data_IF_522377586142
#
_entry.id   IF_522377586142
#
_cell.length_a   1.000
_cell.length_b   1.000
_cell.length_c   1.000
_cell.angle_alpha   90.00
_cell.angle_beta   90.00
_cell.angle_gamma   90.00
#
_symmetry.space_group_name_H-M   'P 1'
#
loop_
_entity.id
_entity.type
_entity.pdbx_description
1 polymer ?
#
# COMPACT_ATOMS: atom_id res chain seq x y z
N UNK A 1 -3.70 16.43 -9.21
CA UNK A 1 -2.19 15.77 -9.19
C UNK A 1 -2.11 17.10 -7.57
N UNK A 2 -2.21 18.31 -7.62
CA UNK A 2 -1.64 19.16 -6.70
C UNK A 2 -2.81 18.92 -5.54
N UNK A 3 -3.99 18.64 -5.80
CA UNK A 3 -4.88 17.96 -4.48
C UNK A 3 -5.27 16.53 -3.93
N UNK A 4 -4.47 15.68 -4.84
CA UNK A 4 -3.41 14.81 -4.11
C UNK A 4 -2.56 14.75 -3.41
N UNK A 5 -1.57 15.45 -3.53
CA UNK A 5 -0.59 15.89 -2.91
C UNK A 5 -1.07 16.43 -1.47
N UNK A 6 -1.66 17.53 -1.87
CA UNK A 6 -2.00 17.84 -0.27
C UNK A 6 -2.61 16.69 0.56
N UNK A 7 -3.41 16.23 0.12
CA UNK A 7 -4.70 14.76 1.01
C UNK A 7 -3.30 13.95 1.40
N UNK A 8 -2.57 13.55 0.45
CA UNK A 8 -1.07 12.71 0.92
C UNK A 8 -0.79 13.20 2.28
N UNK A 9 -0.31 14.26 2.00
CA UNK A 9 0.42 14.76 3.43
C UNK A 9 -0.35 15.26 4.57
N UNK A 10 -1.65 15.77 4.17
CA UNK A 10 -2.56 15.49 5.58
C UNK A 10 -2.81 13.57 6.11
N UNK A 11 -2.83 13.16 5.51
CA UNK A 11 -3.43 11.79 5.41
C UNK A 11 -1.89 11.14 6.42
N UNK A 12 -0.93 11.41 6.37
CA UNK A 12 0.56 11.23 6.97
C UNK A 12 0.42 11.91 8.18
N UNK A 13 0.11 13.41 8.57
CA UNK A 13 -0.19 13.98 9.38
C UNK A 13 -0.92 13.26 10.47
N UNK A 14 -2.32 13.18 10.04
CA UNK A 14 -3.50 12.17 10.69
C UNK A 14 -3.28 10.96 11.14
N UNK A 15 -2.07 10.12 10.52
CA UNK A 15 -1.97 9.18 10.93
C UNK A 15 -0.40 8.60 11.83
N UNK A 16 0.20 9.53 11.27
CA UNK A 16 1.82 9.31 12.22
C UNK A 16 1.57 10.29 13.33
N UNK A 17 1.59 10.03 14.62
CA UNK A 17 1.77 11.25 15.57
C UNK A 17 3.40 11.97 15.81
N UNK A 18 4.14 11.34 15.04
CA UNK A 18 5.58 11.83 14.99
C UNK A 18 5.46 13.19 13.73
N UNK A 19 4.33 12.96 12.96
CA UNK A 19 4.71 14.12 12.00
C UNK A 19 4.35 15.67 12.54
N UNK A 20 5.29 16.32 12.53
CA UNK A 20 4.95 17.74 13.24
C UNK A 20 4.17 18.49 12.44
N UNK A 21 4.51 18.35 10.63
CA UNK A 21 4.18 19.25 9.96
C UNK A 21 4.69 18.79 8.34
N UNK A 22 3.35 19.30 7.73
CA UNK A 22 3.55 19.22 6.39
C UNK A 22 4.82 19.25 5.27
N UNK A 23 5.72 20.16 5.55
CA UNK A 23 7.48 20.46 5.21
C UNK A 23 7.99 18.99 5.62
N UNK A 24 7.83 18.80 6.78
CA UNK A 24 8.63 18.09 7.01
C UNK A 24 8.20 16.30 6.20
N UNK A 25 6.83 16.22 6.71
CA UNK A 25 6.08 14.95 5.81
C UNK A 25 6.96 15.23 4.47
N UNK A 26 6.84 15.97 3.25
CA UNK A 26 7.20 16.27 2.80
C UNK A 26 8.91 16.02 2.01
N UNK A 27 9.40 16.47 2.85
CA UNK A 27 10.94 16.35 2.35
C UNK A 27 11.40 14.84 3.12
N UNK A 28 10.53 13.97 4.34
CA UNK A 28 11.40 12.97 5.03
C UNK A 28 10.40 12.06 4.59
N UNK A 29 9.71 11.40 3.97
CA UNK A 29 8.83 10.55 4.34
C UNK A 29 8.65 9.40 3.10
N UNK A 30 9.29 8.54 3.12
CA UNK A 30 9.96 7.55 1.75
C UNK A 30 8.23 6.96 1.53
N UNK A 31 7.55 7.18 2.12
CA UNK A 31 6.07 6.29 2.18
C UNK A 31 5.01 7.20 1.15
N UNK A 32 5.44 8.71 1.24
CA UNK A 32 4.83 9.58 0.17
C UNK A 32 5.60 9.62 -0.72
N UNK A 33 6.80 9.71 -0.91
CA UNK A 33 7.78 9.64 -2.08
C UNK A 33 7.21 8.13 -2.74
N UNK A 34 7.42 7.04 -2.18
CA UNK A 34 6.84 5.74 -3.25
C UNK A 34 5.50 5.70 -3.67
N UNK A 35 4.49 6.57 -3.32
CA UNK A 35 3.51 6.57 -3.61
C UNK A 35 3.42 7.49 -4.70
N UNK A 36 4.02 8.90 -4.48
CA UNK A 36 3.70 9.63 -5.86
C UNK A 36 4.84 9.28 -7.13
N UNK A 37 5.65 8.48 -6.37
CA UNK A 37 6.53 7.96 -7.63
C UNK A 37 5.93 6.68 -8.13
N UNK A 38 4.92 5.84 -7.50
CA UNK A 38 4.00 5.36 -7.66
C UNK A 38 3.05 6.09 -8.74
N UNK A 39 2.22 6.72 -8.78
CA UNK A 39 1.16 7.56 -9.39
C UNK A 39 1.75 7.92 -10.57
N UNK A 40 3.31 8.38 -10.85
CA UNK A 40 3.82 8.66 -12.17
C UNK A 40 4.49 6.97 -13.13
N UNK A 41 4.57 6.41 -12.30
CA UNK A 41 4.82 4.83 -12.91
C UNK A 41 4.11 4.13 -13.27
N UNK A 42 2.52 4.46 -12.62
CA UNK A 42 1.19 3.95 -12.89
C UNK A 42 0.45 5.07 -14.41
N UNK A 43 1.06 5.96 -14.04
CA UNK A 43 0.45 6.95 -15.26
C UNK A 43 0.92 6.63 -16.92
N UNK A 44 2.59 6.25 -16.87
CA UNK A 44 3.46 5.38 -18.16
C UNK A 44 3.12 4.53 -18.62
N UNK A 45 2.85 3.34 -17.49
CA UNK A 45 2.52 2.08 -17.46
C UNK A 45 0.99 2.31 -18.54
N UNK A 46 0.14 3.20 -18.31
CA UNK A 46 -1.49 2.94 -18.79
C UNK A 46 -1.09 3.45 -20.18
N UNK A 47 -0.01 4.61 -20.68
CA UNK A 47 0.52 4.79 -21.86
C UNK A 47 1.02 3.80 -23.18
N UNK A 48 1.27 2.93 -22.26
CA UNK A 48 2.03 1.75 -22.90
C UNK A 48 3.59 1.69 -22.33
N UNK A 49 4.15 2.89 -22.14
CA UNK A 49 5.60 3.30 -22.21
C UNK A 49 6.24 2.12 -20.80
N UNK A 50 5.87 0.79 -21.14
CA UNK A 50 6.23 -0.02 -19.66
C UNK A 50 7.67 -0.22 -19.18
N UNK A 51 8.33 -0.18 -20.32
CA UNK A 51 10.01 -0.15 -19.97
C UNK A 51 9.89 0.60 -19.16
N UNK A 52 9.60 1.96 -19.60
CA UNK A 52 10.29 3.40 -19.15
C UNK A 52 9.56 3.36 -17.50
N UNK A 53 8.51 3.20 -16.99
CA UNK A 53 7.41 2.52 -15.99
C UNK A 53 8.20 1.80 -15.15
N UNK A 54 8.63 0.61 -16.06
CA UNK A 54 9.47 -0.01 -14.56
C UNK A 54 10.79 0.18 -14.52
N UNK A 55 11.68 1.02 -15.21
CA UNK A 55 12.70 1.43 -14.68
C UNK A 55 12.74 2.36 -13.75
N UNK A 56 11.68 3.35 -14.51
CA UNK A 56 11.32 4.36 -12.96
C UNK A 56 10.86 3.64 -11.60
N UNK A 57 10.00 2.76 -11.79
CA UNK A 57 9.42 1.99 -10.28
C UNK A 57 10.49 1.24 -9.64
N UNK A 58 11.96 0.67 -10.17
CA UNK A 58 12.55 0.37 -10.16
C UNK A 58 13.89 1.63 -9.24
N UNK A 59 13.99 2.41 -10.10
CA UNK A 59 14.51 3.43 -9.41
C UNK A 59 14.07 4.17 -8.01
N UNK A 60 12.64 4.26 -8.09
CA UNK A 60 11.94 4.96 -6.85
C UNK A 60 12.38 4.05 -5.69
N UNK A 61 11.87 2.34 -6.27
CA UNK A 61 12.28 1.45 -5.05
C UNK A 61 13.87 1.29 -4.63
N UNK A 62 14.79 2.02 -5.30
CA UNK A 62 15.96 2.03 -4.54
C UNK A 62 16.27 3.55 -3.49
N UNK A 63 15.67 4.31 -4.03
CA UNK A 63 15.75 5.27 -3.06
C UNK A 63 14.78 5.44 -2.16
N UNK A 64 13.71 4.81 -1.94
CA UNK A 64 12.65 4.48 -0.94
C UNK A 64 12.59 3.62 -0.05
N UNK A 65 13.40 2.18 -0.84
CA UNK A 65 12.80 0.80 0.13
C UNK A 65 11.61 0.18 -0.29
N UNK A 66 10.94 1.03 -1.10
CA UNK A 66 9.45 0.55 -1.06
C UNK A 66 8.97 0.36 -2.58
N UNK A 67 8.91 -1.29 -3.15
CA UNK A 67 8.65 -2.05 -4.49
C UNK A 67 6.43 -1.80 -4.06
N UNK A 68 6.45 -0.97 -5.21
CA UNK A 68 5.09 -1.17 -6.06
C UNK A 68 5.17 -1.29 -7.41
N UNK A 69 4.74 -2.22 -7.56
CA UNK A 69 4.49 -2.59 -9.39
C UNK A 69 3.86 -1.40 -10.01
N UNK A 70 3.86 -0.70 -11.06
CA UNK A 70 3.15 0.38 -11.89
C UNK A 70 1.82 -0.13 -12.19
N UNK A 71 1.43 -1.73 -12.38
CA UNK A 71 0.12 -1.96 -12.88
C UNK A 71 -0.93 -1.77 -11.51
N UNK A 72 -0.03 -2.12 -10.18
CA UNK A 72 -1.20 -1.48 -9.22
C UNK A 72 -2.25 -0.41 -9.02
N UNK A 73 -3.09 -0.90 -8.41
CA UNK A 73 -4.33 0.40 -8.47
C UNK A 73 -4.21 0.27 -6.86
N UNK A 74 -4.74 2.11 -6.43
CA UNK A 74 -3.98 2.45 -5.64
C UNK A 74 -4.98 3.49 -4.86
N UNK A 75 -5.75 3.56 -4.52
CA UNK A 75 -7.01 3.99 -4.12
C UNK A 75 -6.60 5.72 -3.22
N UNK A 76 -7.42 6.47 -2.55
CA UNK A 76 -7.16 7.63 -1.78
C UNK A 76 -6.97 7.84 -0.42
N UNK A 77 -5.81 8.34 -0.13
CA UNK A 77 -5.36 8.36 1.34
C UNK A 77 -5.02 6.94 1.78
N UNK A 78 -4.08 6.36 1.01
CA UNK A 78 -3.19 5.09 1.49
C UNK A 78 -2.10 5.51 2.02
N UNK A 79 -1.95 4.87 3.18
CA UNK A 79 -0.65 5.56 4.03
C UNK A 79 0.11 4.47 3.99
N UNK A 80 1.64 4.24 3.54
CA UNK A 80 2.75 3.53 4.07
C UNK A 80 3.19 3.61 5.04
N UNK A 81 3.51 3.66 6.40
CA UNK A 81 4.45 3.72 7.72
C UNK A 81 5.59 3.15 7.59
N UNK A 82 6.50 3.87 7.52
CA UNK A 82 8.15 3.15 8.10
C UNK A 82 8.36 1.84 6.82
N UNK A 83 7.63 2.26 5.60
CA UNK A 83 7.88 1.60 4.55
C UNK A 83 9.05 0.54 4.28
N UNK A 84 10.16 0.88 4.64
CA UNK A 84 10.99 -0.32 4.52
C UNK A 84 10.19 -1.57 3.82
N UNK A 85 11.60 -2.04 2.64
CA UNK A 85 10.58 -4.03 2.70
C UNK A 85 9.39 -4.07 2.09
N UNK A 86 8.25 -3.12 1.98
CA UNK A 86 7.18 -2.87 1.62
C UNK A 86 7.09 -3.13 0.15
N UNK A 87 6.81 -4.31 -0.22
CA UNK A 87 6.01 -5.12 -1.76
C UNK A 87 4.62 -4.72 -2.11
N UNK A 88 4.43 -4.35 -3.40
CA UNK A 88 3.27 -4.29 -3.64
C UNK A 88 2.81 -4.96 -5.02
N UNK A 89 2.68 -6.14 -5.20
CA UNK A 89 2.55 -6.89 -6.81
C UNK A 89 1.58 -6.40 -7.73
N UNK A 90 1.72 -6.97 -8.87
CA UNK A 90 1.19 -6.12 -10.46
C UNK A 90 0.00 -6.25 -10.12
N UNK A 91 -1.27 -6.96 -9.47
CA UNK A 91 -2.36 -7.26 -10.04
C UNK A 91 -3.05 -7.00 -8.98
N UNK A 92 -2.31 -5.79 -7.63
CA UNK A 92 -3.15 -5.48 -6.45
C UNK A 92 -4.03 -4.38 -6.60
N UNK A 93 -4.91 -4.63 -5.98
CA UNK A 93 -6.30 -3.39 -5.74
C UNK A 93 -6.27 -3.28 -4.48
N UNK A 94 -5.85 -1.58 -3.66
CA UNK A 94 -5.82 -1.31 -2.78
C UNK A 94 -7.27 -0.46 -2.94
N UNK A 95 -7.99 -0.67 -1.93
CA UNK A 95 -9.16 0.73 -1.62
C UNK A 95 -8.71 2.11 -1.01
N UNK A 96 -9.49 2.81 -0.36
CA UNK A 96 -9.10 4.08 0.31
C UNK A 96 -9.13 3.79 1.56
N UNK A 97 -8.23 4.96 2.05
CA UNK A 97 -8.16 4.43 3.78
C UNK A 97 -7.11 3.68 4.21
N UNK A 98 -6.70 2.96 3.66
CA UNK A 98 -5.27 1.90 3.33
C UNK A 98 -4.28 2.32 4.38
N UNK A 99 -4.02 1.19 5.31
CA UNK A 99 -2.81 1.64 5.89
C UNK A 99 -1.61 0.56 6.01
N UNK A 100 -0.61 0.41 5.53
CA UNK A 100 0.29 -0.61 5.71
C UNK A 100 1.79 -0.14 6.68
N UNK A 101 2.36 -1.15 6.82
CA UNK A 101 3.59 -0.60 7.93
C UNK A 101 4.80 -1.37 7.09
N UNK A 102 5.85 -1.51 8.12
CA UNK A 102 7.04 -1.44 6.94
C UNK A 102 6.81 -3.24 6.57
N UNK A 103 8.03 -3.86 5.70
CA UNK A 103 8.04 -5.19 5.64
C UNK A 103 6.67 -5.84 4.81
N UNK A 104 5.44 -5.24 4.63
CA UNK A 104 4.35 -5.44 4.42
C UNK A 104 4.54 -6.15 3.00
N UNK A 105 4.00 -7.45 2.68
CA UNK A 105 4.06 -8.01 1.21
C UNK A 105 2.40 -8.43 0.79
N UNK A 106 2.21 -7.52 -0.18
CA UNK A 106 1.05 -7.61 -1.24
C UNK A 106 1.47 -8.71 -2.53
N UNK A 107 1.26 -10.04 -2.12
CA UNK A 107 2.14 -10.51 -3.35
C UNK A 107 1.53 -11.92 -3.98
N UNK A 108 2.00 -12.22 -4.87
CA UNK A 108 1.29 -13.71 -5.33
C UNK A 108 1.71 -14.88 -4.37
N UNK A 109 0.91 -16.15 -4.93
CA UNK A 109 0.78 -17.51 -4.37
C UNK A 109 1.05 -18.54 -5.78
N UNK A 110 0.86 -17.98 -6.61
CA UNK A 110 0.79 -18.93 -7.58
C UNK A 110 1.95 -18.33 -8.81
N UNK A 111 2.18 -18.78 -10.21
CA UNK A 111 3.07 -18.44 -10.96
C UNK A 111 2.03 -17.80 -12.23
N UNK A 112 1.01 -18.37 -11.77
CA UNK A 112 -0.39 -18.16 -12.82
C UNK A 112 -0.11 -16.79 -13.99
N UNK A 113 -0.94 -16.67 -14.85
CA UNK A 113 -0.86 -15.27 -15.35
C UNK A 113 -2.04 -14.76 -15.39
N UNK A 114 -2.47 -13.65 -14.87
CA UNK A 114 -3.75 -12.79 -14.41
C UNK A 114 -3.99 -12.23 -13.17
N UNK A 115 -4.85 -12.46 -12.16
CA UNK A 115 -5.35 -11.72 -11.34
C UNK A 115 -4.89 -12.90 -10.09
N UNK A 116 -3.64 -12.56 -9.68
CA UNK A 116 -3.01 -13.44 -8.33
C UNK A 116 -2.12 -12.74 -7.15
N UNK A 117 -2.83 -11.48 -7.02
CA UNK A 117 -2.65 -10.66 -5.73
C UNK A 117 -3.74 -9.83 -5.44
N UNK A 118 -3.60 -9.68 -3.99
CA UNK A 118 -4.49 -9.00 -3.04
C UNK A 118 -5.79 -8.08 -3.52
N UNK A 119 -6.43 -7.98 -3.07
CA UNK A 119 -7.77 -6.69 -3.25
C UNK A 119 -8.12 -6.44 -1.83
N UNK A 120 -7.97 -5.34 -1.55
CA UNK A 120 -8.30 -5.03 -0.26
C UNK A 120 -8.82 -3.86 -0.51
N UNK A 121 -10.21 -4.19 0.51
CA UNK A 121 -11.02 -2.89 1.01
C UNK A 121 -10.76 -2.11 1.68
N UNK A 122 -11.74 -0.82 1.80
CA UNK A 122 -11.33 0.17 2.24
C UNK A 122 -11.06 0.37 3.71
N UNK A 123 -10.33 1.20 4.34
CA UNK A 123 -10.58 0.93 5.72
C UNK A 123 -9.17 0.14 6.41
N UNK A 124 -8.70 -0.53 5.52
CA UNK A 124 -7.80 -1.89 5.48
C UNK A 124 -6.47 -1.60 6.36
N UNK A 125 -6.14 -1.93 7.68
CA UNK A 125 -4.75 -1.97 8.25
C UNK A 125 -4.05 -3.29 8.13
N UNK A 126 -2.80 -2.99 7.80
CA UNK A 126 -2.10 -4.54 8.13
C UNK A 126 -0.82 -3.95 8.50
N UNK A 127 -0.53 -5.24 9.55
CA UNK A 127 0.76 -4.63 10.73
C UNK A 127 2.06 -4.62 9.60
N UNK A 128 3.15 -4.67 10.57
CA UNK A 128 4.87 -4.78 10.46
C UNK A 128 4.68 -6.09 9.71
N UNK A 129 5.04 -6.53 8.85
CA UNK A 129 5.62 -7.94 8.84
C UNK A 129 4.79 -8.52 7.84
N UNK A 130 3.40 -8.25 7.89
CA UNK A 130 2.64 -9.26 7.56
C UNK A 130 2.66 -9.55 5.99
N UNK A 131 2.01 -11.15 5.50
CA UNK A 131 2.16 -11.53 4.23
C UNK A 131 0.24 -11.65 3.08
N UNK A 132 0.23 -11.18 2.96
CA UNK A 132 -0.92 -11.08 2.47
C UNK A 132 -0.80 -11.66 0.63
N UNK A 133 -1.27 -13.29 0.65
CA UNK A 133 -0.34 -13.97 -0.70
C UNK A 133 -1.89 -14.52 -1.36
N UNK A 134 -1.78 -14.04 -2.91
CA UNK A 134 -2.79 -14.73 -3.50
C UNK A 134 -3.96 -14.07 -3.78
N UNK A 135 -4.45 -14.19 -5.17
CA UNK A 135 -6.33 -13.45 -5.22
C UNK A 135 -7.18 -13.66 -4.30
N UNK A 136 -6.84 -12.96 -3.42
CA UNK A 136 -7.91 -13.31 -1.55
C UNK A 136 -8.43 -11.71 -1.78
N UNK A 137 -9.18 -11.94 -1.22
CA UNK A 137 -10.29 -10.15 -0.60
C UNK A 137 -10.40 -10.25 0.82
N UNK A 138 -9.42 -8.75 1.52
CA UNK A 138 -10.08 -8.29 2.51
C UNK A 138 -10.73 -7.29 2.97
N UNK A 139 -11.95 -7.57 3.62
CA UNK A 139 -12.78 -6.59 3.76
C UNK A 139 -12.88 -5.64 4.39
N UNK A 140 -13.70 -4.79 4.70
CA UNK A 140 -13.72 -3.18 4.32
C UNK A 140 -13.22 -2.92 5.79
N UNK A 141 -12.65 -2.34 6.47
CA UNK A 141 -12.28 -2.64 8.07
C UNK A 141 -11.12 -3.05 8.98
N UNK A 142 -10.47 -4.74 8.29
CA UNK A 142 -9.90 -5.16 8.79
C UNK A 142 -8.84 -4.64 8.75
N UNK A 143 -8.19 -5.17 10.11
CA UNK A 143 -6.77 -5.51 10.71
C UNK A 143 -6.18 -6.64 10.27
N UNK A 144 -4.66 -6.42 10.03
CA UNK A 144 -4.36 -7.73 9.91
C UNK A 144 -2.78 -7.76 10.86
N UNK A 145 -2.88 -8.51 11.80
CA UNK A 145 -1.39 -8.48 12.82
C UNK A 145 -0.27 -8.59 12.04
N UNK A 146 0.28 -7.82 13.05
CA UNK A 146 2.31 -7.86 12.18
C UNK A 146 2.24 -9.14 12.10
N UNK A 147 3.50 -9.77 11.58
CA UNK A 147 4.07 -10.77 10.70
C UNK A 147 2.82 -12.11 10.36
N UNK A 148 1.74 -11.69 10.32
CA UNK A 148 0.81 -12.61 9.73
C UNK A 148 0.52 -12.93 8.73
N UNK A 149 0.33 -14.43 8.16
CA UNK A 149 0.60 -14.64 6.65
C UNK A 149 -0.92 -15.25 6.56
N UNK A 150 -1.80 -14.13 5.26
CA UNK A 150 -3.03 -14.26 4.94
C UNK A 150 -2.81 -14.80 3.60
N UNK A 151 -3.66 -16.22 3.57
CA UNK A 151 -3.97 -16.44 2.17
C UNK A 151 -5.21 -17.08 2.05
N UNK A 152 -6.03 -16.63 2.48
CA UNK A 152 -7.50 -17.35 2.36
C UNK A 152 -8.14 -15.53 2.62
N UNK A 153 -9.94 -15.47 1.99
CA UNK A 153 -10.54 -14.56 2.29
C UNK A 153 -10.81 -14.35 3.69
N UNK A 154 -11.07 -12.48 4.03
CA UNK A 154 -10.99 -12.32 5.49
C UNK A 154 -12.63 -11.31 5.08
N UNK A 155 -13.30 -11.59 5.92
CA UNK A 155 -14.50 -10.85 5.93
C UNK A 155 -14.41 -9.31 6.70
N UNK A 156 -15.49 -8.59 6.05
CA UNK A 156 -15.36 -7.41 6.49
C UNK A 156 -15.94 -7.23 8.27
N UNK A 157 -15.29 -6.31 8.84
CA UNK A 157 -15.51 -6.10 10.45
C UNK A 157 -16.38 -4.94 10.15
N UNK A 158 -17.24 -5.09 10.46
CA UNK A 158 -18.70 -4.98 11.19
C UNK A 158 -18.78 -3.95 12.62
N UNK A 159 -18.20 -2.41 13.01
CA UNK A 159 -18.13 -1.71 14.59
C UNK A 159 -17.02 -2.42 15.04
N UNK A 160 -16.04 -1.75 15.05
CA UNK A 160 -14.36 -2.08 15.85
C UNK A 160 -14.56 -2.02 16.95
N UNK A 161 -14.71 -2.05 18.17
CA UNK A 161 -14.76 -3.07 19.72
C UNK A 161 -13.04 -2.26 19.32
N UNK A 162 -12.56 -2.01 20.41
CA UNK A 162 -11.37 -1.59 20.70
C UNK A 162 -10.30 -2.15 20.80
N UNK A 163 -10.81 -3.29 21.52
CA UNK A 163 -10.69 -4.34 22.21
C UNK A 163 -9.82 -5.40 21.31
N UNK A 164 -10.74 -6.12 20.10
CA UNK A 164 -10.28 -7.11 19.16
C UNK A 164 -9.78 -6.35 18.30
N UNK A 165 -8.27 -6.42 18.45
CA UNK A 165 -7.67 -5.20 17.13
C UNK A 165 -7.04 -6.35 16.11
N UNK A 166 -7.57 -7.09 15.49
CA UNK A 166 -6.94 -7.78 14.56
C UNK A 166 -7.28 -8.93 14.08
N UNK A 167 -7.70 -9.25 12.96
CA UNK A 167 -7.89 -10.55 12.37
C UNK A 167 -6.31 -11.02 11.90
N UNK A 168 -5.98 -12.45 12.96
CA UNK A 168 -5.01 -13.20 12.44
C UNK A 168 -4.02 -11.99 12.88
#
# INVERSE_FOLDING_TARGET
MFKTINQDLETARLRDPAARNKLEVFLTYPGIHALWGHRISHWLWNRKLKLISRIYSNWIRTVTGIEIHPAAKIGKRFFIDHGMGVVIGETTVIGDDVMIYHDVTLGARTFENGKRHPTLGNKVTIGAGARVLGDIKIGDGVRISANSVVVKDVEAMSDIDASEQFAI
#
